data_IF_067859279298
#
_entry.id   IF_067859279298
#
_cell.length_a   1.000
_cell.length_b   1.000
_cell.length_c   1.000
_cell.angle_alpha   90.00
_cell.angle_beta   90.00
_cell.angle_gamma   90.00
#
_symmetry.space_group_name_H-M   'P 1'
#
loop_
_entity.id
_entity.type
_entity.pdbx_description
1 polymer ?
#
# COMPACT_ATOMS: atom_id res chain seq x y z
N UNK A 1 -6.89 -7.85 -1.53
CA UNK A 1 -7.67 -6.77 -2.34
C UNK A 1 -8.33 -6.03 -2.26
N UNK A 2 -7.66 -4.58 -2.45
CA UNK A 2 -8.49 -3.32 -2.16
C UNK A 2 -10.50 -3.16 -2.99
N UNK A 3 -11.33 -3.23 -1.71
CA UNK A 3 -12.58 -2.89 -1.85
C UNK A 3 -12.75 -1.26 -2.48
N UNK A 4 -12.50 -1.18 -3.68
CA UNK A 4 -12.62 0.26 -4.30
C UNK A 4 -14.14 0.21 -4.84
N UNK A 5 -15.08 1.19 -4.26
CA UNK A 5 -16.48 1.58 -4.30
C UNK A 5 -16.33 2.19 -6.05
N UNK A 6 -15.56 3.57 -5.97
CA UNK A 6 -15.32 3.55 -8.05
C UNK A 6 -14.40 4.29 -7.90
N UNK A 7 -13.68 4.21 -9.34
CA UNK A 7 -12.26 4.65 -10.02
C UNK A 7 -12.97 5.80 -10.34
N UNK A 8 -13.69 6.44 -10.13
CA UNK A 8 -14.09 8.11 -10.99
C UNK A 8 -13.59 9.30 -9.39
N UNK A 9 -13.32 8.38 -8.53
CA UNK A 9 -12.97 9.70 -7.17
C UNK A 9 -11.42 9.31 -7.23
N UNK A 10 -10.42 10.09 -7.22
CA UNK A 10 -8.72 10.10 -6.91
C UNK A 10 -8.99 10.66 -5.66
N UNK A 11 -8.21 9.87 -4.34
CA UNK A 11 -7.37 10.10 -3.17
C UNK A 11 -6.17 11.68 -3.62
N UNK A 12 -5.46 11.00 -4.46
CA UNK A 12 -4.43 11.59 -5.29
C UNK A 12 -4.66 12.09 -6.80
N UNK A 13 -3.28 12.58 -7.17
CA UNK A 13 -3.49 12.15 -8.75
C UNK A 13 -2.69 11.00 -9.08
N UNK A 14 -3.40 10.06 -10.04
CA UNK A 14 -3.44 8.52 -9.81
C UNK A 14 -3.64 7.61 -9.30
N UNK A 15 -3.98 7.95 -7.78
CA UNK A 15 -4.58 6.90 -6.63
C UNK A 15 -5.77 7.27 -6.75
N UNK A 16 -6.40 5.56 -6.41
CA UNK A 16 -7.89 5.96 -5.91
C UNK A 16 -7.95 4.94 -4.82
N UNK A 17 -7.17 4.48 -4.10
CA UNK A 17 -7.23 3.84 -2.63
C UNK A 17 -5.63 3.20 -2.59
N UNK A 18 -5.58 4.09 -1.15
CA UNK A 18 -4.39 3.71 -0.24
C UNK A 18 -4.54 2.73 0.96
N UNK A 19 -4.26 1.80 1.22
CA UNK A 19 -4.60 0.67 2.85
C UNK A 19 -2.75 0.19 3.15
N UNK A 20 -2.68 0.95 4.40
CA UNK A 20 -1.49 0.59 5.07
C UNK A 20 -1.47 -0.67 6.31
N UNK A 21 -1.51 -1.87 5.29
CA UNK A 21 -2.34 -3.42 6.53
C UNK A 21 -1.27 -4.23 6.67
N UNK A 22 -1.40 -4.37 7.93
CA UNK A 22 -0.58 -5.70 8.52
C UNK A 22 -1.54 -7.10 8.61
N UNK A 23 -0.67 -8.05 8.26
CA UNK A 23 -1.48 -9.37 8.07
C UNK A 23 -1.30 -9.53 10.14
N UNK A 24 -2.52 -10.69 10.53
CA UNK A 24 -2.21 -10.73 11.58
C UNK A 24 -0.68 -11.96 11.98
N UNK A 25 -0.12 -11.68 13.60
CA UNK A 25 -0.22 -10.85 14.24
C UNK A 25 0.17 -9.23 14.28
N UNK A 26 0.15 -8.44 13.24
CA UNK A 26 0.56 -7.57 12.99
C UNK A 26 2.11 -6.77 13.24
N UNK A 27 2.98 -7.89 12.68
CA UNK A 27 4.30 -6.95 12.85
C UNK A 27 5.36 -6.14 11.93
N UNK A 28 4.66 -6.31 10.70
CA UNK A 28 5.09 -5.96 9.63
C UNK A 28 3.67 -5.07 8.17
N UNK A 29 3.99 -4.20 8.50
CA UNK A 29 2.61 -3.22 7.46
C UNK A 29 2.72 -3.85 5.60
N UNK A 30 2.03 -4.03 5.08
CA UNK A 30 2.02 -3.88 3.61
C UNK A 30 1.56 -2.69 3.33
N UNK A 31 1.87 -2.52 2.40
CA UNK A 31 1.47 -0.81 1.14
C UNK A 31 0.38 -1.45 0.22
N UNK A 32 -0.80 -1.46 0.17
CA UNK A 32 -1.71 -1.32 -0.64
C UNK A 32 -2.45 -0.64 -1.51
N UNK A 33 -1.99 -0.44 -2.98
CA UNK A 33 -2.21 0.76 -4.01
C UNK A 33 -2.88 0.35 -4.50
N UNK A 34 -4.54 0.91 -5.26
CA UNK A 34 -4.74 0.85 -6.09
C UNK A 34 -5.27 2.23 -7.26
N UNK A 35 -4.38 1.65 -7.99
CA UNK A 35 -4.06 3.41 -9.46
C UNK A 35 -4.19 3.42 -10.59
N UNK A 36 -4.43 4.38 -11.14
CA UNK A 36 -4.74 4.61 -12.51
C UNK A 36 -3.37 3.95 -13.29
N UNK A 37 -3.75 2.99 -14.35
CA UNK A 37 -2.45 2.10 -15.62
C UNK A 37 -2.23 3.06 -16.26
N UNK A 38 -2.92 4.52 -16.72
CA UNK A 38 -2.45 5.30 -17.78
C UNK A 38 -1.76 6.25 -17.02
N UNK A 39 -1.95 6.77 -15.26
CA UNK A 39 -1.23 7.42 -15.13
C UNK A 39 -0.78 7.55 -13.52
N UNK A 40 0.03 6.53 -13.58
CA UNK A 40 0.27 5.89 -11.92
C UNK A 40 1.13 7.23 -11.55
N UNK A 41 1.06 6.94 -9.94
CA UNK A 41 1.70 8.21 -8.68
C UNK A 41 3.33 7.85 -8.99
N UNK A 42 3.91 8.26 -10.03
CA UNK A 42 5.66 7.87 -10.17
C UNK A 42 6.20 8.40 -8.93
N UNK A 43 6.01 9.84 -8.72
CA UNK A 43 7.13 9.95 -6.80
C UNK A 43 6.52 9.04 -6.02
N UNK A 44 5.30 8.55 -5.71
CA UNK A 44 4.82 7.46 -4.44
C UNK A 44 5.94 6.40 -4.73
N UNK A 45 5.92 5.44 -5.96
CA UNK A 45 6.23 4.43 -6.76
C UNK A 45 7.58 4.74 -6.03
N UNK A 46 8.42 5.69 -6.85
CA UNK A 46 9.34 5.86 -6.43
C UNK A 46 10.21 6.14 -4.97
N UNK A 47 9.43 6.84 -4.68
CA UNK A 47 9.78 7.02 -3.30
C UNK A 47 10.10 5.67 -2.19
N UNK A 48 8.57 4.92 -2.95
CA UNK A 48 8.17 3.33 -1.82
C UNK A 48 9.64 2.38 -2.36
N UNK A 49 10.09 2.54 -3.74
CA UNK A 49 11.12 1.73 -3.70
C UNK A 49 12.62 2.47 -3.05
N UNK A 50 13.01 3.35 -3.39
CA UNK A 50 14.26 4.50 -2.37
C UNK A 50 13.73 3.90 -1.20
N UNK A 51 12.33 3.50 -0.16
CA UNK A 51 12.47 3.54 1.26
C UNK A 51 12.89 2.06 1.23
N UNK A 52 12.93 1.30 0.44
CA UNK A 52 13.51 -0.10 0.41
C UNK A 52 11.60 -1.21 -0.06
N UNK A 53 11.17 -0.61 -0.20
CA UNK A 53 9.90 -1.45 -0.11
C UNK A 53 9.41 -2.05 -1.53
N UNK A 54 9.60 -3.31 -1.30
CA UNK A 54 9.04 -4.09 -2.91
C UNK A 54 7.79 -4.41 -3.37
N UNK A 55 8.02 -4.40 -4.97
CA UNK A 55 6.44 -4.51 -5.00
C UNK A 55 6.78 -6.48 -4.89
N UNK A 56 5.46 -6.71 -4.64
CA UNK A 56 5.04 -8.29 -4.48
C UNK A 56 4.15 -8.58 -5.28
N UNK A 57 3.46 -8.06 -5.64
CA UNK A 57 2.15 -7.82 -6.60
C UNK A 57 1.68 -6.97 -7.68
N UNK A 58 1.37 -7.24 -8.90
CA UNK A 58 1.03 -6.18 -9.41
C UNK A 58 -0.09 -6.87 -10.29
N UNK A 59 -1.42 -6.46 -10.39
CA UNK A 59 -2.14 -6.77 -11.43
C UNK A 59 -3.25 -5.63 -11.93
N UNK A 60 -3.56 -5.81 -12.98
CA UNK A 60 -4.25 -5.23 -13.78
C UNK A 60 -6.17 -4.89 -14.27
N UNK A 61 -6.77 -4.69 -13.79
CA UNK A 61 -7.96 -5.22 -13.77
C UNK A 61 -9.12 -4.28 -14.38
N UNK A 62 -10.43 -4.31 -14.85
CA UNK A 62 -11.24 -3.59 -14.89
C UNK A 62 -12.53 -3.57 -14.22
N UNK A 63 -12.47 -2.12 -13.48
CA UNK A 63 -13.36 -1.90 -12.09
C UNK A 63 -14.97 -2.02 -13.02
N UNK A 64 -15.83 -2.35 -11.75
CA UNK A 64 -17.41 -2.66 -12.29
C UNK A 64 -17.95 -1.36 -12.88
N UNK A 65 -17.25 0.48 -12.39
CA UNK A 65 -17.99 1.10 -13.21
C UNK A 65 -16.84 1.72 -14.58
N UNK A 66 -16.33 0.72 -15.10
CA UNK A 66 -15.14 0.31 -16.08
C UNK A 66 -14.59 1.12 -15.70
N UNK A 67 -13.56 1.71 -14.88
CA UNK A 67 -12.82 2.06 -15.12
C UNK A 67 -11.47 0.92 -15.15
N UNK A 68 -9.97 1.64 -15.20
CA UNK A 68 -9.41 0.65 -15.58
C UNK A 68 -8.34 0.82 -13.96
N UNK A 69 -7.85 0.07 -13.24
CA UNK A 69 -7.12 0.00 -11.98
C UNK A 69 -6.13 -1.02 -11.98
N UNK A 70 -4.85 -0.57 -11.83
CA UNK A 70 -3.46 -1.36 -11.31
C UNK A 70 -3.01 -1.09 -9.81
N UNK A 71 -3.54 -2.69 -9.48
CA UNK A 71 -3.78 -3.33 -7.90
C UNK A 71 -2.11 -3.47 -7.82
N UNK A 72 -1.18 -2.89 -6.19
CA UNK A 72 0.06 -2.79 -6.09
C UNK A 72 0.17 -2.93 -5.09
N UNK A 73 0.95 -4.14 -4.55
CA UNK A 73 1.43 -4.46 -3.34
C UNK A 73 2.58 -4.44 -2.83
N UNK A 74 3.34 -3.62 -2.05
CA UNK A 74 4.67 -3.66 -1.95
C UNK A 74 4.58 -4.02 -0.28
N UNK A 75 5.95 -5.07 0.37
CA UNK A 75 6.28 -5.37 1.59
C UNK A 75 7.60 -4.89 1.61
N UNK A 76 8.31 -4.41 2.94
CA UNK A 76 9.97 -4.53 3.31
C UNK A 76 10.29 -5.44 4.17
N UNK A 77 11.14 -6.33 4.20
CA UNK A 77 11.16 -7.58 4.98
C UNK A 77 11.89 -6.50 6.42
N UNK A 78 11.76 -7.16 7.66
CA UNK A 78 12.53 -6.79 8.74
C UNK A 78 13.65 -7.13 9.37
N UNK A 79 14.44 -7.50 10.17
CA UNK A 79 15.41 -7.60 10.57
C UNK A 79 15.50 -8.81 11.46
N UNK A 80 14.31 -9.16 11.75
CA UNK A 80 14.09 -10.36 13.35
C UNK A 80 14.01 -11.54 12.17
N UNK A 81 13.95 -12.69 13.20
CA UNK A 81 14.58 -14.02 12.50
C UNK A 81 12.78 -14.96 11.24
N UNK A 82 12.16 -13.60 11.41
CA UNK A 82 10.81 -14.26 10.58
C UNK A 82 10.53 -12.98 9.50
N UNK A 83 11.64 -12.30 9.54
CA UNK A 83 11.58 -11.21 8.56
C UNK A 83 10.46 -9.52 8.70
N UNK A 84 10.02 -10.03 10.50
CA UNK A 84 9.60 -8.93 10.63
C UNK A 84 9.83 -7.74 11.09
N UNK A 85 9.10 -6.87 11.31
CA UNK A 85 9.89 -5.52 11.74
C UNK A 85 9.99 -5.36 13.28
N UNK A 86 11.34 -5.25 13.70
CA UNK A 86 11.66 -4.85 15.27
C UNK A 86 10.94 -3.32 15.73
N UNK A 87 10.70 -3.10 16.99
CA UNK A 87 9.76 -2.18 17.31
C UNK A 87 10.33 -0.79 16.57
N UNK A 88 12.17 -0.76 17.01
CA UNK A 88 12.56 0.60 16.25
C UNK A 88 12.54 0.42 14.98
N UNK A 89 12.20 -0.47 13.80
CA UNK A 89 11.74 -0.37 12.51
C UNK A 89 10.48 0.02 12.28
N UNK A 90 9.55 -0.64 12.55
CA UNK A 90 8.61 -0.57 12.50
C UNK A 90 7.89 1.26 13.22
N UNK A 91 8.37 1.56 13.69
CA UNK A 91 8.18 3.05 14.17
C UNK A 91 8.72 3.93 13.20
N UNK A 92 10.31 3.62 12.36
CA UNK A 92 10.81 4.35 11.53
C UNK A 92 10.07 3.96 9.97
N UNK A 93 9.82 2.70 9.84
CA UNK A 93 9.01 2.44 8.09
C UNK A 93 7.61 2.98 8.31
N UNK A 94 7.44 2.99 9.68
CA UNK A 94 5.59 3.75 9.75
C UNK A 94 5.52 5.45 9.54
N UNK A 95 6.48 5.98 9.94
CA UNK A 95 7.11 7.23 9.36
C UNK A 95 7.42 7.30 8.77
N UNK A 96 8.39 6.82 7.89
CA UNK A 96 8.49 6.89 6.41
C UNK A 96 7.21 6.71 5.47
N UNK A 97 6.62 5.45 5.37
CA UNK A 97 5.06 5.36 5.16
C UNK A 97 4.41 6.72 5.02
N UNK A 98 4.05 7.10 6.38
CA UNK A 98 3.01 8.33 6.61
C UNK A 98 3.99 9.04 5.72
N UNK A 99 4.82 9.66 5.73
CA UNK A 99 5.64 10.72 4.78
C UNK A 99 5.46 10.56 4.12
N UNK A 100 5.64 9.46 2.80
CA UNK A 100 5.44 9.33 1.19
C UNK A 100 4.26 9.64 1.14
N UNK A 101 2.66 9.64 1.89
CA UNK A 101 1.61 9.74 1.78
C UNK A 101 1.26 11.32 1.52
N UNK A 102 1.72 11.42 3.06
CA UNK A 102 1.22 12.85 3.22
C UNK A 102 1.82 14.16 2.12
N UNK A 103 2.95 13.64 1.59
CA UNK A 103 3.67 14.23 0.59
C UNK A 103 2.85 14.37 -0.49
N UNK A 104 1.65 13.27 -0.83
CA UNK A 104 0.58 13.21 -1.97
C UNK A 104 -0.49 13.84 -0.96
N UNK A 105 -0.77 14.26 -0.32
CA UNK A 105 -1.66 14.98 0.29
C UNK A 105 -2.47 14.00 0.51
N UNK A 106 -2.27 12.61 1.03
CA UNK A 106 -2.98 11.60 1.52
C UNK A 106 -2.48 11.24 3.07
N UNK A 107 -3.39 11.25 3.73
CA UNK A 107 -3.76 10.79 5.41
C UNK A 107 -4.08 9.44 5.14
N UNK A 108 -2.99 8.41 5.96
CA UNK A 108 -2.87 7.02 5.57
C UNK A 108 -3.80 6.81 7.26
N UNK A 109 -4.46 5.56 7.46
CA UNK A 109 -5.00 4.67 8.57
C UNK A 109 -4.39 3.58 8.60
N UNK A 110 -3.18 3.13 9.21
CA UNK A 110 -2.82 1.75 9.42
C UNK A 110 -3.68 1.09 10.07
N UNK A 111 -3.84 -0.28 9.92
CA UNK A 111 -4.55 -1.46 10.14
C UNK A 111 -3.95 -2.57 10.36
N UNK A 112 -4.70 -3.61 11.53
CA UNK A 112 -4.32 -5.05 11.29
C UNK A 112 -5.85 -5.77 10.64
N UNK A 113 -5.31 -6.64 9.17
CA UNK A 113 -5.88 -7.21 8.46
C UNK A 113 -7.04 -7.97 9.67
N UNK A 114 -8.40 -8.64 8.97
CA UNK A 114 -8.95 -9.59 9.93
C UNK A 114 -8.39 -10.90 9.10
N UNK A 115 -8.59 -11.97 9.99
CA UNK A 115 -8.46 -13.31 9.02
C UNK A 115 -8.52 -13.95 8.04
N UNK A 116 -10.28 -13.63 7.76
CA UNK A 116 -10.56 -13.52 6.44
C UNK A 116 -10.01 -12.77 5.41
N UNK A 117 -9.54 -12.07 5.50
CA UNK A 117 -8.86 -10.77 4.72
C UNK A 117 -7.30 -11.09 4.23
N UNK A 118 -6.62 -11.76 5.46
CA UNK A 118 -5.53 -12.29 5.32
C UNK A 118 -5.16 -14.05 4.41
N UNK A 119 -6.14 -14.02 4.63
CA UNK A 119 -6.21 -15.98 3.87
C UNK A 119 -6.90 -16.05 2.34
N UNK A 120 -7.81 -14.65 2.37
CA UNK A 120 -8.28 -14.90 0.89
C UNK A 120 -7.45 -14.68 -0.26
#
# INVERSE_FOLDING_TARGET
MLFLKSTSVTKAPGIYEVDIAAKPPGKTYGVYLATDPDNPPADVLAALAAAGFQNTHSSGYTHKDRGKVLDLHFQKDGTDLFKGWKPEENEANMAQITKIFADAGIAIAPRVMSLAEAYA
#
